data_IF_828322068917
#
_entry.id   IF_828322068917
#
_cell.length_a   1.000
_cell.length_b   1.000
_cell.length_c   1.000
_cell.angle_alpha   90.00
_cell.angle_beta   90.00
_cell.angle_gamma   90.00
#
_symmetry.space_group_name_H-M   'P 1'
#
loop_
_entity.id
_entity.type
_entity.pdbx_description
1 polymer ?
#
# COMPACT_ATOMS: atom_id res chain seq x y z
N UNK A 1 -12.24 -12.32 -22.43
CA UNK A 1 -11.00 -12.50 -23.07
C UNK A 1 -10.83 -11.27 -23.42
N UNK A 2 -9.51 -10.09 -23.10
CA UNK A 2 -8.75 -9.30 -24.33
C UNK A 2 -7.80 -9.30 -24.67
N UNK A 3 -6.97 -9.76 -26.33
CA UNK A 3 -5.62 -10.16 -26.36
C UNK A 3 -4.89 -9.41 -27.32
N UNK A 4 -4.04 -8.79 -27.64
CA UNK A 4 -3.04 -7.82 -28.23
C UNK A 4 -3.22 -7.78 -29.46
N UNK A 5 -4.31 -9.37 -30.41
CA UNK A 5 -4.93 -8.90 -31.45
C UNK A 5 -5.45 -8.06 -31.60
N UNK A 6 -6.09 -7.33 -30.53
CA UNK A 6 -7.09 -5.75 -30.61
C UNK A 6 -6.72 -4.78 -30.27
N UNK A 7 -5.30 -4.43 -30.23
CA UNK A 7 -4.43 -3.22 -30.14
C UNK A 7 -3.97 -2.95 -31.28
N UNK A 8 -3.57 -1.95 -31.53
CA UNK A 8 -2.84 -1.15 -32.99
C UNK A 8 -1.73 -0.85 -32.21
N UNK A 9 -1.09 -0.80 -34.03
CA UNK A 9 1.25 -1.17 -33.30
C UNK A 9 1.32 0.05 -32.53
N UNK A 10 0.83 1.41 -32.79
CA UNK A 10 0.90 2.51 -31.69
C UNK A 10 0.60 2.18 -30.29
N UNK A 11 -0.58 1.11 -29.85
CA UNK A 11 -0.82 0.77 -28.80
C UNK A 11 0.36 -0.32 -28.17
N UNK A 12 0.95 -1.23 -28.90
CA UNK A 12 2.14 -2.06 -28.72
C UNK A 12 3.33 -1.67 -28.22
N UNK A 13 3.20 -0.48 -29.26
CA UNK A 13 5.05 0.14 -28.76
C UNK A 13 4.63 0.89 -27.79
N UNK A 14 3.53 1.28 -27.19
CA UNK A 14 3.39 2.16 -25.78
C UNK A 14 3.47 1.38 -24.84
N UNK A 15 3.20 -0.09 -24.86
CA UNK A 15 3.31 -1.20 -23.82
C UNK A 15 4.83 -1.51 -23.74
N UNK A 16 5.34 -1.82 -24.59
CA UNK A 16 7.04 -1.70 -24.84
C UNK A 16 7.84 -0.91 -24.48
N UNK A 17 7.35 0.28 -24.51
CA UNK A 17 7.96 1.66 -24.07
C UNK A 17 7.64 1.58 -22.42
N UNK A 18 6.75 1.84 -22.05
CA UNK A 18 6.23 1.75 -20.38
C UNK A 18 6.82 0.54 -19.81
N UNK A 19 6.38 -0.93 -20.55
CA UNK A 19 7.70 -2.14 -19.89
C UNK A 19 9.30 -1.64 -19.67
N UNK A 20 9.62 -0.66 -20.46
CA UNK A 20 11.31 -0.53 -20.58
C UNK A 20 11.40 0.12 -19.80
N UNK A 21 10.27 1.26 -19.09
CA UNK A 21 10.33 2.24 -17.89
C UNK A 21 10.38 1.71 -16.89
N UNK A 22 10.09 0.06 -17.07
CA UNK A 22 9.67 -0.54 -15.31
C UNK A 22 8.48 -0.48 -15.12
N UNK A 23 7.23 -0.68 -15.90
CA UNK A 23 6.16 -0.30 -15.62
C UNK A 23 5.88 -1.85 -15.44
N UNK A 24 5.19 -2.11 -14.26
CA UNK A 24 4.38 -3.39 -14.02
C UNK A 24 3.01 -3.58 -14.60
N UNK A 25 2.57 -4.61 -14.60
CA UNK A 25 1.55 -5.00 -15.08
C UNK A 25 0.08 -4.31 -14.57
N UNK A 26 0.23 -3.86 -13.64
CA UNK A 26 -1.13 -2.99 -13.32
C UNK A 26 -0.82 -1.80 -13.81
N UNK A 27 0.56 -1.24 -14.20
CA UNK A 27 0.51 0.20 -14.57
C UNK A 27 0.17 0.06 -15.76
N UNK A 28 0.51 -0.98 -16.46
CA UNK A 28 0.07 -1.22 -17.96
C UNK A 28 -1.58 -0.95 -17.83
N UNK A 29 -2.20 -2.03 -17.51
CA UNK A 29 -3.74 -1.88 -17.12
C UNK A 29 -3.96 -0.31 -16.72
N UNK A 30 -3.76 0.33 -15.64
CA UNK A 30 -3.65 1.30 -15.57
C UNK A 30 -3.81 2.60 -16.87
N UNK A 31 -2.43 2.72 -17.65
CA UNK A 31 -1.63 3.71 -18.68
C UNK A 31 -3.02 3.01 -19.69
N UNK A 32 -3.05 2.08 -20.17
CA UNK A 32 -3.96 1.47 -21.45
C UNK A 32 -5.01 2.16 -20.74
N UNK A 33 -5.94 2.08 -19.70
CA UNK A 33 -6.98 2.75 -19.24
C UNK A 33 -7.07 4.54 -19.63
N UNK A 34 -6.15 5.16 -19.23
CA UNK A 34 -6.14 6.71 -19.00
C UNK A 34 -5.58 7.04 -20.50
N UNK A 35 -4.26 6.51 -21.55
CA UNK A 35 -3.96 7.32 -22.08
C UNK A 35 -4.48 6.91 -23.68
N UNK A 36 -5.59 5.14 -23.86
CA UNK A 36 -6.02 5.01 -24.84
C UNK A 36 -7.56 4.34 -24.46
N UNK A 37 -7.96 4.71 -23.12
CA UNK A 37 -9.43 4.69 -23.11
C UNK A 37 -10.11 2.95 -22.87
N UNK A 38 -9.14 2.10 -22.93
CA UNK A 38 -9.23 0.69 -23.01
C UNK A 38 -9.39 -0.03 -21.52
N UNK A 39 -10.31 0.22 -20.62
CA UNK A 39 -10.29 -0.88 -19.44
C UNK A 39 -10.60 -2.46 -19.92
N UNK A 40 -8.93 -2.96 -19.44
CA UNK A 40 -8.62 -4.60 -19.18
C UNK A 40 -8.63 -4.60 -17.96
N UNK A 41 -8.88 -6.00 -17.33
CA UNK A 41 -8.39 -6.97 -16.13
C UNK A 41 -7.25 -7.18 -16.47
N UNK A 42 -6.45 -7.17 -15.15
CA UNK A 42 -5.24 -7.80 -14.74
C UNK A 42 -5.08 -8.88 -15.29
N UNK A 43 -5.69 -9.48 -15.50
CA UNK A 43 -5.52 -11.37 -16.14
C UNK A 43 -5.08 -10.78 -18.13
N UNK A 44 -6.27 -10.34 -18.24
CA UNK A 44 -5.71 -9.62 -19.62
C UNK A 44 -4.42 -8.85 -19.71
N UNK A 45 -4.13 -8.55 -18.87
CA UNK A 45 -2.86 -6.95 -19.16
C UNK A 45 -1.51 -8.39 -19.11
N UNK A 46 -1.84 -9.33 -17.87
CA UNK A 46 -0.59 -10.77 -17.92
C UNK A 46 -0.73 -11.34 -19.48
N UNK A 47 -2.14 -11.45 -19.90
CA UNK A 47 -1.97 -12.01 -21.25
C UNK A 47 -1.34 -11.41 -22.76
N UNK A 48 -1.86 -9.53 -22.74
CA UNK A 48 -0.73 -9.07 -23.51
C UNK A 48 0.57 -8.77 -23.39
N UNK A 49 1.18 -8.70 -22.18
CA UNK A 49 2.61 -9.10 -21.74
C UNK A 49 3.30 -10.69 -22.07
N UNK A 50 2.60 -11.49 -21.86
CA UNK A 50 2.68 -12.81 -22.52
C UNK A 50 2.64 -12.91 -24.18
N UNK A 51 1.85 -12.24 -24.70
CA UNK A 51 1.15 -12.39 -26.33
C UNK A 51 2.44 -11.61 -27.09
N UNK A 52 2.70 -10.13 -26.06
CA UNK A 52 3.90 -9.44 -26.75
C UNK A 52 5.63 -9.91 -26.47
N UNK A 53 5.51 -10.68 -25.67
CA UNK A 53 6.77 -10.85 -25.29
C UNK A 53 7.48 -9.94 -24.64
N UNK A 54 7.08 -9.00 -23.72
CA UNK A 54 7.09 -8.32 -22.81
C UNK A 54 7.73 -8.34 -21.81
N UNK A 55 9.44 -8.45 -21.51
CA UNK A 55 9.91 -8.35 -20.22
C UNK A 55 9.71 -7.71 -19.24
N UNK A 56 8.91 -7.84 -18.34
CA UNK A 56 8.43 -7.04 -17.16
C UNK A 56 9.57 -7.99 -16.02
N UNK A 57 10.14 -6.97 -15.62
CA UNK A 57 10.73 -7.61 -14.25
C UNK A 57 9.54 -7.65 -13.38
N UNK A 58 8.98 -8.85 -12.89
CA UNK A 58 8.01 -8.83 -11.67
C UNK A 58 8.92 -8.82 -10.15
N UNK A 59 9.21 -7.65 -10.25
CA UNK A 59 9.24 -7.04 -8.87
C UNK A 59 8.34 -7.33 -8.37
N UNK A 60 8.35 -8.09 -7.40
CA UNK A 60 7.17 -8.59 -6.25
C UNK A 60 6.69 -7.33 -5.65
N UNK A 61 5.66 -6.21 -5.80
CA UNK A 61 4.41 -6.12 -4.83
C UNK A 61 5.23 -4.60 -5.47
N UNK A 62 4.22 -3.54 -5.60
CA UNK A 62 3.38 -2.82 -4.93
C UNK A 62 2.92 -1.55 -5.94
N UNK A 63 1.56 -1.64 -5.79
CA UNK A 63 0.24 -0.74 -6.90
C UNK A 63 0.80 1.03 -6.54
N UNK A 64 1.55 1.38 -7.82
CA UNK A 64 1.16 2.54 -8.26
C UNK A 64 0.29 3.45 -8.05
N UNK A 65 -0.81 3.95 -6.82
CA UNK A 65 -1.47 4.51 -7.07
C UNK A 65 -1.12 6.34 -7.34
N UNK A 66 -0.74 6.61 -8.34
CA UNK A 66 -0.91 8.16 -8.61
C UNK A 66 -2.33 8.46 -8.64
N UNK A 67 -2.64 9.60 -7.12
CA UNK A 67 -3.12 10.41 -7.52
C UNK A 67 -2.55 11.70 -6.94
N UNK A 68 -2.27 12.31 -7.30
CA UNK A 68 -2.25 13.43 -7.52
C UNK A 68 -3.59 14.33 -6.70
N UNK A 69 -3.62 15.45 -5.99
CA UNK A 69 -4.33 16.27 -5.42
C UNK A 69 -5.48 16.06 -4.77
N UNK A 70 -5.67 15.58 -3.47
CA UNK A 70 -7.11 15.82 -2.71
C UNK A 70 -7.16 15.07 -1.26
N UNK A 71 -7.23 15.70 -0.65
CA UNK A 71 -6.63 15.30 0.77
C UNK A 71 -8.44 13.84 0.99
N UNK A 72 -8.02 12.71 1.49
CA UNK A 72 -8.61 12.74 2.69
C UNK A 72 -7.99 11.42 2.98
N UNK A 73 -7.29 11.22 4.19
CA UNK A 73 -6.76 9.92 4.88
C UNK A 73 -8.30 8.79 4.69
N UNK A 74 -8.30 7.96 4.18
CA UNK A 74 -8.78 6.56 4.72
C UNK A 74 -7.95 5.39 4.46
N UNK A 75 -7.80 4.38 5.52
CA UNK A 75 -7.09 3.14 5.31
C UNK A 75 -7.94 2.34 4.54
N UNK A 76 -7.09 1.15 3.87
CA UNK A 76 -7.55 0.15 4.27
C UNK A 76 -6.34 -1.24 3.51
N UNK A 77 -5.56 -2.04 4.32
CA UNK A 77 -5.58 -2.79 4.21
C UNK A 77 -4.02 -3.54 3.03
N UNK A 78 -3.07 -3.53 3.48
CA UNK A 78 -2.06 -3.91 2.59
C UNK A 78 -1.43 -4.72 3.81
N UNK A 79 -0.75 -5.94 3.58
CA UNK A 79 0.33 -6.82 4.87
C UNK A 79 1.54 -5.53 4.45
N UNK A 80 2.18 -5.19 5.79
CA UNK A 80 3.33 -3.71 5.08
C UNK A 80 4.40 -4.74 5.02
N UNK A 81 4.74 -4.21 3.69
CA UNK A 81 6.24 -4.73 3.44
C UNK A 81 6.98 -3.77 4.20
N UNK A 82 8.28 -4.65 4.68
CA UNK A 82 9.34 -3.85 5.60
C UNK A 82 9.95 -2.88 4.95
N UNK A 83 9.41 -1.29 4.96
CA UNK A 83 10.05 0.21 4.67
C UNK A 83 10.84 0.65 5.63
N UNK A 84 11.27 0.00 6.24
CA UNK A 84 12.59 0.29 6.65
C UNK A 84 12.17 1.08 8.21
N UNK A 85 10.48 2.12 7.89
CA UNK A 85 10.53 2.82 8.71
C UNK A 85 9.09 2.57 9.71
N UNK A 86 9.18 2.97 10.68
CA UNK A 86 7.69 2.64 11.33
C UNK A 86 6.12 3.38 11.01
N UNK A 87 5.30 2.92 10.69
CA UNK A 87 4.19 3.45 10.04
C UNK A 87 3.23 3.26 11.34
N UNK A 88 2.52 4.42 11.76
CA UNK A 88 1.33 4.39 12.76
C UNK A 88 0.09 4.88 12.32
N UNK A 89 -0.85 4.42 12.45
CA UNK A 89 -2.96 4.65 11.44
C UNK A 89 -3.78 4.47 13.05
N UNK A 90 -4.28 5.49 13.00
CA UNK A 90 -5.36 5.73 13.76
C UNK A 90 -6.63 5.31 13.24
N UNK A 91 -7.23 3.89 13.99
CA UNK A 91 -8.69 3.73 13.51
C UNK A 91 -9.67 4.22 13.93
N UNK A 92 -10.63 4.70 12.85
CA UNK A 92 -11.71 5.61 13.22
C UNK A 92 -13.02 4.70 14.09
N UNK A 93 -12.43 3.66 14.21
CA UNK A 93 -13.84 2.60 15.13
C UNK A 93 -13.22 3.03 16.88
N UNK A 94 -14.41 3.37 17.39
CA UNK A 94 -14.55 2.82 18.66
C UNK A 94 -14.38 1.53 19.29
N UNK A 95 -13.03 1.76 19.88
CA UNK A 95 -13.21 -0.20 20.76
C UNK A 95 -13.44 -0.04 21.67
N UNK A 96 -14.66 -0.93 22.54
CA UNK A 96 -15.00 -0.68 23.95
C UNK A 96 -13.33 -0.98 24.41
N UNK A 97 -13.66 -0.26 25.48
CA UNK A 97 -12.54 0.23 26.82
C UNK A 97 -11.45 1.34 26.03
N UNK A 98 -10.91 1.36 24.67
CA UNK A 98 -10.33 2.02 24.23
C UNK A 98 -10.57 3.88 23.95
N UNK A 99 -9.82 4.82 24.80
CA UNK A 99 -9.92 6.14 23.86
C UNK A 99 -9.62 6.21 22.63
N UNK A 100 -8.49 5.82 22.01
CA UNK A 100 -7.85 5.94 20.59
C UNK A 100 -7.46 4.43 20.50
N UNK A 101 -7.59 3.72 19.32
CA UNK A 101 -7.30 2.69 18.79
C UNK A 101 -6.55 2.66 17.12
N UNK A 102 -6.02 2.04 16.75
CA UNK A 102 -5.14 1.82 15.73
C UNK A 102 -4.40 0.88 15.35
N UNK A 103 -4.16 1.09 14.50
CA UNK A 103 -2.59 -0.38 13.71
C UNK A 103 -1.25 0.78 13.54
N UNK A 104 -0.12 -0.27 13.77
CA UNK A 104 0.94 0.06 13.43
C UNK A 104 1.90 -1.00 12.64
N UNK A 105 2.55 -0.31 12.02
CA UNK A 105 3.74 -1.36 11.50
C UNK A 105 5.12 -1.21 12.10
N UNK A 106 5.59 -2.13 12.39
CA UNK A 106 7.41 -1.32 12.49
C UNK A 106 7.90 -1.46 11.59
N UNK A 107 9.51 -1.65 11.68
CA UNK A 107 10.35 -1.00 10.45
C UNK A 107 10.38 -2.64 9.61
N UNK A 108 10.14 -3.41 10.32
CA UNK A 108 10.58 -5.02 10.26
C UNK A 108 9.69 -5.46 9.55
N UNK A 109 8.71 -4.87 9.33
CA UNK A 109 7.24 -5.49 8.32
C UNK A 109 6.22 -5.97 9.53
N UNK A 110 6.73 -6.07 11.04
CA UNK A 110 5.77 -6.83 11.40
C UNK A 110 4.56 -6.22 12.22
N UNK A 111 3.16 -6.21 12.33
CA UNK A 111 2.39 -5.38 12.26
C UNK A 111 1.83 -5.54 13.81
N UNK A 112 1.16 -4.24 14.74
CA UNK A 112 0.60 -4.46 15.90
C UNK A 112 -0.67 -3.73 15.99
N UNK A 113 -1.82 -4.02 16.98
CA UNK A 113 -2.87 -3.06 16.97
C UNK A 113 -1.96 -2.21 18.23
N UNK A 114 -2.54 -0.89 18.19
CA UNK A 114 -2.17 -0.16 19.69
C UNK A 114 -3.68 0.17 19.79
N UNK A 115 -3.66 0.73 21.11
CA UNK A 115 -4.65 1.44 21.71
C UNK A 115 -4.33 1.94 23.22
N UNK A 116 -5.31 3.07 23.05
CA UNK A 116 -5.11 3.61 24.55
C UNK A 116 -5.83 3.69 25.38
N UNK A 117 -5.94 3.27 26.70
CA UNK A 117 -7.22 3.12 27.52
C UNK A 117 -7.87 4.41 27.92
N UNK A 118 -8.80 4.31 28.79
CA UNK A 118 -9.30 6.09 29.41
C UNK A 118 -8.33 6.19 30.73
N UNK A 119 -7.12 5.44 31.15
CA UNK A 119 -6.22 6.28 31.52
C UNK A 119 -5.06 6.98 31.01
N UNK A 120 -5.18 6.65 29.86
CA UNK A 120 -4.60 7.40 28.95
C UNK A 120 -2.58 6.33 28.93
N UNK A 121 -2.97 5.07 29.33
CA UNK A 121 -2.23 4.13 29.07
C UNK A 121 -1.93 3.20 27.53
N UNK A 122 -1.37 3.28 27.02
CA UNK A 122 -0.46 2.84 25.65
C UNK A 122 -0.92 1.44 25.66
N UNK A 123 -0.83 0.51 25.47
CA UNK A 123 -1.08 -0.56 24.58
C UNK A 123 -0.23 -0.95 23.26
N UNK A 124 -0.05 -2.67 23.52
CA UNK A 124 0.62 -2.84 22.40
C UNK A 124 0.14 -4.16 22.06
N UNK A 125 -0.56 -4.47 21.18
CA UNK A 125 -0.83 -6.35 20.82
C UNK A 125 0.00 -6.79 19.56
N UNK A 126 0.89 -7.23 19.53
CA UNK A 126 1.37 -7.92 18.25
C UNK A 126 0.76 -8.93 17.43
N UNK A 127 0.67 -8.89 16.16
CA UNK A 127 -0.13 -10.05 14.95
C UNK A 127 0.66 -11.43 15.45
N UNK A 128 2.27 -10.84 15.48
CA UNK A 128 3.05 -12.55 15.54
C UNK A 128 3.42 -12.55 17.32
N UNK A 129 2.52 -13.66 17.65
CA UNK A 129 2.87 -14.18 19.08
C UNK A 129 4.06 -14.24 19.58
N UNK A 130 4.32 -13.45 21.03
CA UNK A 130 5.78 -13.08 21.90
C UNK A 130 6.47 -12.35 20.30
N UNK A 131 6.59 -11.57 19.60
CA UNK A 131 7.02 -10.14 19.19
C UNK A 131 7.54 -9.46 19.75
N UNK A 132 8.30 -8.79 19.69
CA UNK A 132 9.17 -7.65 20.68
C UNK A 132 9.58 -6.48 19.33
N UNK A 133 8.82 -5.38 19.42
CA UNK A 133 9.32 -4.53 18.57
C UNK A 133 11.12 -4.03 19.48
N UNK A 134 11.64 -3.32 18.60
CA UNK A 134 12.94 -3.16 18.53
C UNK A 134 12.95 -2.04 19.60
N UNK A 135 14.05 -1.34 20.32
CA UNK A 135 13.89 -0.31 20.96
C UNK A 135 14.06 1.29 20.07
N UNK A 136 14.40 1.06 18.97
CA UNK A 136 14.13 1.80 17.82
C UNK A 136 13.37 1.95 17.27
N UNK A 137 12.32 1.01 17.10
CA UNK A 137 10.89 1.21 16.49
C UNK A 137 10.01 1.69 17.69
N UNK A 138 10.57 0.85 19.06
CA UNK A 138 9.37 1.75 20.17
C UNK A 138 9.58 3.39 20.23
N UNK A 139 10.80 3.91 20.05
CA UNK A 139 11.22 4.95 20.24
C UNK A 139 10.35 6.24 18.99
N UNK A 140 10.33 5.67 17.53
CA UNK A 140 9.64 5.79 16.65
C UNK A 140 7.88 6.08 16.58
N UNK A 141 7.89 4.44 17.17
CA UNK A 141 6.29 4.51 17.15
C UNK A 141 5.87 5.90 18.17
N UNK A 142 6.44 5.68 19.37
CA UNK A 142 5.87 6.88 20.30
C UNK A 142 6.04 8.48 19.97
N UNK A 143 7.10 8.34 18.99
CA UNK A 143 7.15 9.63 18.48
C UNK A 143 6.34 10.09 17.54
N UNK A 144 5.70 9.13 16.70
CA UNK A 144 4.72 9.18 15.68
C UNK A 144 3.13 8.99 16.22
N UNK A 145 2.70 8.39 17.01
CA UNK A 145 1.71 8.10 17.83
C UNK A 145 1.32 9.55 18.63
N UNK A 146 2.84 9.96 19.51
CA UNK A 146 2.06 11.28 20.53
C UNK A 146 1.95 12.66 18.97
N UNK A 147 2.17 12.81 17.63
CA UNK A 147 2.03 13.52 16.85
C UNK A 147 1.09 13.29 16.15
N UNK A 148 0.60 12.45 15.73
CA UNK A 148 -0.47 11.64 15.56
C UNK A 148 -2.09 12.04 16.53
N UNK A 149 -1.84 11.72 17.73
CA UNK A 149 -2.65 12.02 18.58
C UNK A 149 -2.93 13.59 18.43
N UNK A 150 -2.05 14.02 18.55
CA UNK A 150 -1.94 16.20 18.19
C UNK A 150 -2.96 16.73 17.55
N UNK A 151 -2.44 15.72 15.63
CA UNK A 151 -3.41 16.33 14.82
C UNK A 151 -4.86 15.83 14.83
N UNK A 152 -5.00 14.84 15.50
CA UNK A 152 -6.50 14.78 15.76
C UNK A 152 -7.04 15.03 16.84
N UNK A 153 -6.51 16.04 17.88
CA UNK A 153 -7.42 16.67 19.17
C UNK A 153 -7.17 16.32 20.69
N UNK A 154 -6.81 15.16 20.48
CA UNK A 154 -6.24 14.49 21.82
C UNK A 154 -4.93 15.03 22.44
#
# INVERSE_FOLDING_TARGET
MFSASKLTEDQKADLHRWASEGASIADLQKQLKTEHGIGITYMDARFLVLDLNIEIQEEKDEPAQAVEEGAEVTAADGAPLPTGDVSVSVDSVAVPGAMVSGKVVFSDGETAIWAIDQYGRPGLDPDTPGYRPSQEDVASFQKQLSELLRKQGF
#
